data_IF_451640202035
#
_entry.id   IF_451640202035
#
_cell.length_a   1.000
_cell.length_b   1.000
_cell.length_c   1.000
_cell.angle_alpha   90.00
_cell.angle_beta   90.00
_cell.angle_gamma   90.00
#
_symmetry.space_group_name_H-M   'P 1'
#
loop_
_entity.id
_entity.type
_entity.pdbx_description
1 polymer ?
#
# COMPACT_ATOMS: atom_id res chain seq x y z
N UNK A 1 17.49 18.72 5.27
CA UNK A 1 17.42 17.50 4.82
C UNK A 1 16.02 17.08 4.21
N UNK A 2 16.09 17.27 2.49
CA UNK A 2 14.81 17.05 2.13
C UNK A 2 14.02 15.41 2.02
N UNK A 3 12.97 15.07 2.52
CA UNK A 3 12.43 13.70 2.77
C UNK A 3 11.08 13.31 1.91
N UNK A 4 12.10 11.96 1.32
CA UNK A 4 10.83 11.15 0.87
C UNK A 4 10.01 10.35 1.84
N UNK A 5 8.52 10.08 1.68
CA UNK A 5 8.22 8.68 2.27
C UNK A 5 7.33 8.17 0.84
N UNK A 6 7.95 6.88 1.27
CA UNK A 6 7.58 5.57 0.63
C UNK A 6 6.40 4.56 1.68
N UNK A 7 5.06 4.72 1.06
CA UNK A 7 3.87 3.60 1.75
C UNK A 7 3.23 2.79 0.81
N UNK A 8 3.86 1.41 1.85
CA UNK A 8 3.65 0.35 0.86
C UNK A 8 2.45 -0.34 0.87
N UNK A 9 1.94 -1.61 -0.12
CA UNK A 9 1.01 -2.15 -0.01
C UNK A 9 0.77 -2.74 1.81
N UNK A 10 -0.60 -2.94 1.89
CA UNK A 10 -0.84 -3.47 3.20
C UNK A 10 -2.22 -3.72 3.36
N UNK A 11 -3.47 -3.70 2.65
CA UNK A 11 -4.55 -3.75 3.24
C UNK A 11 -5.07 -2.77 4.29
N UNK A 12 -6.28 -3.27 5.00
CA UNK A 12 -6.86 -2.74 5.87
C UNK A 12 -5.92 -2.64 7.02
N UNK A 13 -4.94 -3.98 7.82
CA UNK A 13 -4.42 -3.84 8.21
C UNK A 13 -3.18 -3.83 8.48
N UNK A 14 -2.39 -3.54 7.25
CA UNK A 14 -1.11 -2.27 6.66
C UNK A 14 -1.53 -0.94 6.94
N UNK A 15 -2.62 -0.63 6.70
CA UNK A 15 -3.14 0.34 6.66
C UNK A 15 -2.84 1.11 8.53
N UNK A 16 -3.48 0.20 9.17
CA UNK A 16 -3.45 0.53 10.45
C UNK A 16 -1.69 0.17 10.88
N UNK A 17 -1.31 -0.75 10.60
CA UNK A 17 0.47 -0.81 10.83
C UNK A 17 1.33 0.43 10.44
N UNK A 18 1.10 0.93 9.23
CA UNK A 18 1.63 2.03 8.70
C UNK A 18 1.58 2.96 9.95
N UNK A 19 -0.07 3.74 10.06
CA UNK A 19 -0.09 5.08 10.83
C UNK A 19 0.50 5.09 11.83
N UNK A 20 0.40 3.88 12.91
CA UNK A 20 0.91 3.49 13.87
C UNK A 20 2.67 3.12 13.94
N UNK A 21 3.11 3.34 12.98
CA UNK A 21 4.50 3.56 12.48
C UNK A 21 5.11 4.49 12.00
N UNK A 22 4.29 5.63 11.56
CA UNK A 22 4.35 6.93 11.32
C UNK A 22 4.02 7.58 12.81
N UNK A 23 3.16 7.41 13.44
CA UNK A 23 2.90 8.10 14.65
C UNK A 23 4.38 7.84 15.49
N UNK A 24 5.14 6.45 15.65
CA UNK A 24 6.06 6.90 16.13
C UNK A 24 7.40 7.60 15.83
N UNK A 25 7.40 6.94 14.73
CA UNK A 25 8.52 7.92 13.63
C UNK A 25 8.23 9.55 13.79
N UNK A 26 6.82 9.94 13.87
CA UNK A 26 6.93 11.39 14.29
C UNK A 26 7.07 12.07 15.69
N UNK A 27 7.39 11.05 16.37
CA UNK A 27 7.25 11.04 17.93
C UNK A 27 8.46 10.71 18.15
N UNK A 28 10.00 10.37 17.86
CA UNK A 28 11.06 10.17 18.09
C UNK A 28 11.77 10.65 17.23
N UNK A 29 11.52 11.46 15.85
CA UNK A 29 12.20 12.36 14.82
C UNK A 29 11.80 13.84 15.62
N UNK A 30 10.61 14.43 16.12
CA UNK A 30 10.28 15.23 16.02
C UNK A 30 9.78 16.04 14.74
N UNK A 31 9.87 15.20 13.92
CA UNK A 31 9.00 15.36 12.38
C UNK A 31 7.78 15.60 12.30
N UNK A 32 7.17 16.26 10.88
CA UNK A 32 5.60 15.90 10.83
C UNK A 32 5.46 15.35 9.27
N UNK A 33 4.85 14.07 8.98
CA UNK A 33 4.68 13.22 8.32
C UNK A 33 4.31 14.14 6.72
N UNK A 34 3.39 15.20 6.82
CA UNK A 34 3.29 16.24 6.19
C UNK A 34 4.15 16.85 5.55
N UNK A 35 5.55 17.38 5.71
CA UNK A 35 6.03 17.97 5.93
C UNK A 35 7.20 17.47 5.02
N UNK A 36 7.13 16.03 4.29
CA UNK A 36 7.64 15.18 2.99
C UNK A 36 7.87 16.37 2.01
N UNK A 37 8.71 15.80 1.21
CA UNK A 37 8.97 17.02 -0.14
C UNK A 37 8.18 15.73 -0.98
N UNK A 38 8.48 14.87 -0.52
CA UNK A 38 7.48 13.30 -1.66
C UNK A 38 6.80 12.92 -0.95
N UNK A 39 5.89 12.15 -1.72
CA UNK A 39 5.23 10.99 -0.94
C UNK A 39 5.34 9.91 -2.33
N UNK A 40 5.21 9.00 -1.92
CA UNK A 40 5.26 7.41 -2.65
C UNK A 40 3.94 6.54 -2.09
N UNK A 41 2.92 6.50 -2.40
CA UNK A 41 2.15 5.91 -1.84
C UNK A 41 1.22 4.64 -3.13
N UNK A 42 1.15 3.48 -2.25
CA UNK A 42 0.88 1.93 -2.90
C UNK A 42 -0.54 1.32 -2.70
N UNK A 43 -1.17 1.48 -2.76
CA UNK A 43 -2.55 0.45 -1.98
C UNK A 43 -2.77 1.03 -0.98
N UNK A 44 -3.12 0.69 0.26
CA UNK A 44 -3.36 1.45 1.59
C UNK A 44 -2.20 2.35 2.07
N UNK A 45 -1.19 2.47 1.29
CA UNK A 45 -0.30 3.74 1.50
C UNK A 45 -0.69 4.38 0.72
N UNK A 46 -1.46 4.57 -1.06
CA UNK A 46 -1.70 5.62 -1.08
C UNK A 46 -3.07 6.31 -0.69
N UNK A 47 -3.63 5.80 0.36
CA UNK A 47 -4.53 6.29 1.09
C UNK A 47 -4.15 7.59 1.79
N UNK A 48 -2.63 6.89 2.78
CA UNK A 48 -2.26 7.67 3.73
C UNK A 48 -1.40 8.61 2.90
N UNK A 49 -0.51 8.52 1.33
CA UNK A 49 -0.48 9.42 1.19
C UNK A 49 -1.03 10.97 0.64
N UNK A 50 -1.98 10.32 0.38
CA UNK A 50 -2.98 11.31 -0.25
C UNK A 50 -3.65 12.16 1.22
N UNK A 51 -4.28 11.56 2.03
CA UNK A 51 -4.14 12.27 3.56
C UNK A 51 -3.14 13.38 4.38
N UNK A 52 -1.92 12.24 4.25
CA UNK A 52 -0.80 14.02 4.33
C UNK A 52 -0.56 14.94 3.55
N UNK A 53 -0.71 14.24 2.25
CA UNK A 53 -0.77 15.47 1.17
C UNK A 53 -1.99 16.47 1.24
N UNK A 54 -3.14 16.36 1.90
CA UNK A 54 -4.28 16.89 1.94
C UNK A 54 -4.34 17.79 3.49
N UNK A 55 -2.86 17.64 3.99
CA UNK A 55 -3.20 18.01 5.35
C UNK A 55 -3.77 17.49 6.43
N UNK A 56 -4.23 16.28 6.20
CA UNK A 56 -4.64 15.47 7.42
C UNK A 56 -3.39 15.07 7.97
N UNK A 57 -3.18 15.40 9.79
CA UNK A 57 -2.06 14.46 10.90
C UNK A 57 -2.52 12.93 11.02
N UNK A 58 -1.41 12.84 10.87
CA UNK A 58 -1.25 11.45 11.45
C UNK A 58 -2.04 10.62 12.92
N UNK A 59 -1.88 11.67 13.78
CA UNK A 59 -2.64 11.48 14.97
C UNK A 59 -4.34 11.77 14.38
N UNK A 60 -4.68 12.45 13.95
CA UNK A 60 -6.25 12.35 13.10
C UNK A 60 -6.38 10.55 12.85
N UNK A 61 -5.80 10.25 11.96
CA UNK A 61 -5.79 9.00 11.27
C UNK A 61 -5.52 7.55 12.41
N UNK A 62 -4.81 7.82 13.40
CA UNK A 62 -4.34 6.65 14.45
C UNK A 62 -5.45 6.77 15.28
N UNK A 63 -6.11 8.39 15.62
CA UNK A 63 -7.46 8.37 16.58
C UNK A 63 -8.74 7.98 15.68
N UNK A 64 -8.83 7.48 15.12
CA UNK A 64 -10.09 7.40 14.26
C UNK A 64 -9.94 5.46 13.82
N UNK A 65 -8.69 4.87 13.96
CA UNK A 65 -7.87 3.96 13.89
C UNK A 65 -8.75 3.35 15.60
N UNK A 66 -8.24 4.06 16.51
CA UNK A 66 -8.59 3.28 17.75
C UNK A 66 -10.27 3.58 18.04
N UNK A 67 -10.44 4.72 17.91
CA UNK A 67 -12.10 5.21 18.11
C UNK A 67 -12.63 5.39 16.69
N UNK A 68 -13.11 4.25 16.27
CA UNK A 68 -14.14 4.18 15.15
C UNK A 68 -15.73 5.02 15.20
N UNK A 69 -15.92 5.77 14.40
CA UNK A 69 -16.84 6.76 14.81
C UNK A 69 -18.38 5.43 14.57
N UNK A 70 -19.33 5.83 15.23
CA UNK A 70 -20.17 4.52 14.95
C UNK A 70 -20.51 4.32 13.48
N UNK A 71 -20.85 3.07 13.04
CA UNK A 71 -21.25 2.30 12.26
C UNK A 71 -22.70 2.72 11.54
N UNK A 72 -22.29 3.42 10.11
CA UNK A 72 -23.85 4.43 9.94
C UNK A 72 -25.36 2.89 9.28
N UNK A 73 -26.29 3.44 10.27
CA UNK A 73 -27.03 2.93 10.77
C UNK A 73 -27.82 2.34 9.10
N UNK A 74 -27.73 1.09 8.97
CA UNK A 74 -27.98 0.50 7.64
C UNK A 74 -29.80 0.37 7.56
N UNK A 75 -30.42 0.82 5.98
CA UNK A 75 -31.66 0.08 6.31
C UNK A 75 -31.93 -1.20 6.84
N UNK A 76 -33.47 -1.59 7.71
CA UNK A 76 -33.79 -2.83 7.56
C UNK A 76 -33.48 -3.74 5.57
N UNK A 77 -32.71 -4.98 5.89
CA UNK A 77 -32.99 -5.54 4.72
C UNK A 77 -31.99 -4.98 3.61
N UNK A 78 -31.07 -4.39 3.82
CA UNK A 78 -30.20 -4.55 2.99
C UNK A 78 -29.05 -5.43 3.40
N UNK A 79 -28.56 -6.32 2.14
CA UNK A 79 -27.97 -7.00 1.81
C UNK A 79 -26.45 -7.14 2.56
N UNK A 80 -25.92 -8.19 3.65
CA UNK A 80 -24.76 -7.90 4.31
C UNK A 80 -23.20 -7.65 3.27
N UNK A 81 -22.81 -6.90 3.32
CA UNK A 81 -22.06 -6.35 2.37
C UNK A 81 -21.06 -7.54 2.78
N UNK A 82 -20.10 -8.46 2.31
CA UNK A 82 -19.21 -9.50 2.80
C UNK A 82 -17.82 -9.05 2.66
N UNK A 83 -17.72 -7.43 2.24
CA UNK A 83 -16.79 -6.65 2.96
C UNK A 83 -16.70 -6.43 4.42
N UNK A 84 -17.42 -6.65 5.33
CA UNK A 84 -17.47 -6.88 6.64
C UNK A 84 -16.91 -7.50 7.52
N UNK A 85 -17.16 -8.84 6.36
CA UNK A 85 -16.16 -10.05 7.12
C UNK A 85 -14.63 -10.65 6.54
N UNK A 86 -14.34 -9.18 5.40
CA UNK A 86 -13.12 -9.50 5.15
C UNK A 86 -12.57 -10.67 3.86
N UNK A 87 -13.85 -10.61 3.54
CA UNK A 87 -13.74 -11.96 2.36
C UNK A 87 -14.06 -11.75 1.24
N UNK A 88 -13.67 -11.42 -0.24
CA UNK A 88 -14.09 -11.09 -1.38
C UNK A 88 -15.11 -12.05 -1.74
N UNK A 89 -16.25 -10.56 -2.48
CA UNK A 89 -17.66 -11.20 -3.06
C UNK A 89 -17.12 -12.63 -4.40
N UNK A 90 -18.21 -13.47 -4.75
CA UNK A 90 -17.70 -14.58 -5.85
C UNK A 90 -17.26 -13.54 -7.08
N UNK A 91 -15.65 -13.80 -7.71
CA UNK A 91 -15.62 -13.44 -8.38
C UNK A 91 -16.53 -13.72 -9.96
N UNK A 92 -16.38 -13.11 -11.31
CA UNK A 92 -16.63 -13.32 -12.36
C UNK A 92 -15.93 -14.62 -13.22
N UNK A 93 -16.56 -15.45 -13.63
CA UNK A 93 -16.02 -16.51 -14.61
C UNK A 93 -14.86 -16.33 -15.36
N UNK A 94 -13.55 -16.48 -15.75
CA UNK A 94 -12.48 -16.15 -16.59
C UNK A 94 -11.63 -15.59 -16.16
N UNK A 95 -10.30 -15.44 -16.98
CA UNK A 95 -9.33 -14.74 -16.75
C UNK A 95 -9.80 -12.94 -16.51
N UNK A 96 -9.15 -12.31 -15.43
CA UNK A 96 -9.40 -10.88 -15.35
C UNK A 96 -8.65 -9.94 -16.69
N UNK A 97 -7.72 -10.15 -17.21
CA UNK A 97 -7.40 -9.82 -18.36
C UNK A 97 -6.58 -10.69 -19.60
N UNK A 98 -7.75 -10.45 -20.40
CA UNK A 98 -6.85 -11.76 -21.56
C UNK A 98 -5.37 -10.92 -22.29
N UNK A 99 -5.82 -9.34 -22.44
CA UNK A 99 -5.08 -8.41 -22.91
C UNK A 99 -3.25 -8.52 -21.92
N UNK A 100 -3.84 -8.37 -21.13
CA UNK A 100 -1.96 -8.72 -19.82
C UNK A 100 -1.76 -9.88 -20.10
N UNK A 101 -2.63 -11.16 -20.16
CA UNK A 101 -2.40 -12.49 -20.61
C UNK A 101 -1.00 -12.69 -21.92
N UNK A 102 -1.52 -11.65 -22.98
CA UNK A 102 -0.91 -11.71 -24.43
C UNK A 102 -0.14 -10.58 -24.22
N UNK A 103 0.37 -9.27 -23.47
CA UNK A 103 1.41 -9.17 -22.97
C UNK A 103 2.32 -9.84 -22.27
N UNK A 104 1.97 -10.75 -21.94
CA UNK A 104 2.63 -11.64 -21.03
C UNK A 104 3.68 -12.62 -21.87
N UNK A 105 2.70 -12.84 -22.31
CA UNK A 105 2.77 -14.32 -23.28
C UNK A 105 4.40 -13.64 -24.57
N UNK A 106 3.78 -12.38 -24.92
CA UNK A 106 5.04 -11.95 -25.84
C UNK A 106 6.28 -11.63 -25.05
N UNK A 107 6.57 -11.21 -24.12
CA UNK A 107 7.44 -10.50 -23.19
C UNK A 107 7.41 -10.96 -21.70
N UNK A 108 8.04 -12.51 -21.25
CA UNK A 108 7.26 -12.69 -19.83
C UNK A 108 8.25 -12.01 -19.54
N UNK A 109 9.48 -11.93 -19.19
CA UNK A 109 11.02 -11.22 -18.51
C UNK A 109 10.38 -9.83 -18.46
N UNK A 110 9.48 -9.27 -18.63
CA UNK A 110 9.10 -8.04 -18.72
C UNK A 110 8.08 -7.45 -17.42
N UNK A 111 7.45 -8.67 -16.86
CA UNK A 111 6.07 -8.34 -15.76
C UNK A 111 6.78 -9.45 -14.55
N UNK A 112 6.44 -9.07 -13.33
CA UNK A 112 6.29 -9.44 -11.88
C UNK A 112 5.53 -10.72 -11.97
N UNK A 113 6.04 -11.55 -11.46
CA UNK A 113 5.31 -12.72 -11.13
C UNK A 113 3.92 -12.60 -10.58
N UNK A 114 3.74 -11.64 -9.76
CA UNK A 114 2.38 -11.47 -9.38
C UNK A 114 1.55 -10.98 -10.70
N UNK A 115 2.10 -10.30 -11.93
CA UNK A 115 1.03 -10.02 -12.84
C UNK A 115 0.36 -10.62 -13.50
N UNK A 116 1.15 -11.63 -13.49
CA UNK A 116 0.54 -13.28 -14.35
C UNK A 116 -0.38 -13.89 -13.62
N UNK A 117 0.00 -13.97 -12.01
CA UNK A 117 -1.55 -14.05 -11.19
C UNK A 117 -2.68 -12.97 -11.20
N UNK A 118 -2.53 -12.04 -10.98
CA UNK A 118 -3.77 -10.94 -11.63
C UNK A 118 -3.87 -11.05 -12.89
N UNK A 119 -3.49 -11.58 -14.10
CA UNK A 119 -4.00 -11.33 -15.26
C UNK A 119 -4.83 -13.11 -14.87
N UNK A 120 -4.82 -13.79 -14.48
CA UNK A 120 -5.30 -15.08 -14.47
C UNK A 120 -6.79 -15.07 -13.42
N UNK A 121 -6.41 -14.37 -12.05
CA UNK A 121 -7.13 -14.61 -11.67
C UNK A 121 -8.85 -13.82 -12.15
N UNK A 122 -10.13 -14.41 -12.16
CA UNK A 122 -11.41 -13.81 -12.19
C UNK A 122 -11.38 -12.23 -11.57
N UNK A 123 -12.06 -11.51 -12.65
CA UNK A 123 -12.58 -9.97 -12.59
C UNK A 123 -13.49 -10.05 -10.90
N UNK A 124 -12.45 -9.51 -9.86
CA UNK A 124 -13.44 -9.24 -8.44
C UNK A 124 -14.71 -8.38 -8.87
N UNK A 125 -15.77 -8.98 -8.22
CA UNK A 125 -17.35 -8.03 -8.22
C UNK A 125 -17.49 -6.90 -6.92
N UNK A 126 -16.24 -7.01 -6.13
CA UNK A 126 -16.15 -6.11 -4.77
C UNK A 126 -16.56 -4.41 -5.16
N UNK A 127 -17.49 -3.90 -4.67
CA UNK A 127 -17.83 -3.02 -4.87
C UNK A 127 -16.42 -1.61 -4.80
N UNK A 128 -16.42 -0.73 -5.26
CA UNK A 128 -15.07 0.39 -5.45
C UNK A 128 -15.43 1.34 -4.81
N UNK A 129 -16.96 1.58 -4.86
CA UNK A 129 -17.52 2.69 -4.37
C UNK A 129 -17.03 2.94 -2.87
N UNK A 130 -17.07 1.90 -2.14
CA UNK A 130 -16.84 1.61 -0.12
C UNK A 130 -15.09 2.19 -0.36
N UNK A 131 -13.97 1.69 -1.43
CA UNK A 131 -13.32 2.18 -1.52
C UNK A 131 -12.96 4.00 -2.10
N UNK A 132 -13.63 4.23 -3.22
CA UNK A 132 -13.82 5.56 -3.35
C UNK A 132 -14.39 6.57 -1.83
N UNK A 133 -15.27 6.54 -1.34
CA UNK A 133 -15.76 6.92 -0.14
C UNK A 133 -14.31 6.77 0.98
N UNK A 134 -13.59 6.07 0.82
CA UNK A 134 -12.66 5.78 1.83
C UNK A 134 -11.75 7.09 1.42
N UNK A 135 -11.21 6.31 0.33
CA UNK A 135 -10.30 7.77 -0.32
C UNK A 135 -10.83 9.23 -0.19
N UNK A 136 -11.75 9.49 -0.78
CA UNK A 136 -12.17 11.02 -0.47
C UNK A 136 -12.58 11.42 0.76
N UNK A 137 -12.83 10.53 1.78
CA UNK A 137 -13.00 10.95 3.41
C UNK A 137 -11.53 11.74 3.60
N UNK A 138 -10.19 11.43 2.58
CA UNK A 138 -9.03 12.04 3.44
C UNK A 138 -8.36 12.54 2.40
N UNK A 139 -8.50 12.57 0.75
CA UNK A 139 -7.93 12.82 -0.30
C UNK A 139 -9.15 14.24 -0.75
N UNK A 140 -7.90 15.36 -0.64
CA UNK A 140 -8.80 16.37 -1.31
C UNK A 140 -8.68 16.18 -3.51
N UNK A 141 -9.15 16.73 -4.33
CA UNK A 141 -9.67 16.38 -5.38
C UNK A 141 -8.18 16.75 -6.21
N UNK A 142 -7.96 17.60 -5.78
CA UNK A 142 -6.92 18.90 -6.50
C UNK A 142 -5.37 17.56 -5.94
N UNK A 143 -4.79 17.65 -7.05
CA UNK A 143 -3.20 17.25 -6.62
C UNK A 143 -2.46 18.60 -5.99
N UNK A 144 -1.69 18.59 -4.74
CA UNK A 144 -1.23 19.87 -4.67
C UNK A 144 0.28 19.94 -5.29
N UNK A 145 0.91 21.76 -4.92
CA UNK A 145 1.77 21.82 -5.47
C UNK A 145 3.55 21.19 -4.77
N UNK A 146 3.12 20.71 -3.68
CA UNK A 146 3.88 20.47 -3.02
C UNK A 146 2.75 19.88 -1.93
N UNK A 147 3.25 18.84 -0.70
CA UNK A 147 4.45 17.78 -1.35
C UNK A 147 3.91 17.03 -2.94
N UNK A 148 5.40 16.50 -3.53
CA UNK A 148 5.21 16.07 -4.80
C UNK A 148 4.89 14.79 -4.36
N UNK A 149 3.15 14.42 -5.15
CA UNK A 149 2.45 12.90 -4.92
C UNK A 149 2.55 12.44 -5.68
N UNK A 150 2.75 10.75 -5.84
CA UNK A 150 2.68 9.98 -6.68
C UNK A 150 1.97 8.76 -5.97
N UNK A 151 0.61 8.04 -6.57
CA UNK A 151 -0.29 7.26 -6.42
C UNK A 151 -0.04 6.52 -7.54
N UNK A 152 0.41 4.76 -7.34
CA UNK A 152 1.01 4.10 -7.78
C UNK A 152 -0.43 2.59 -8.10
N UNK A 153 -0.55 2.97 -9.64
CA UNK A 153 -1.43 1.96 -9.42
C UNK A 153 -0.85 0.97 -11.22
N UNK A 154 -1.42 -0.41 -11.75
CA UNK A 154 -1.23 -1.08 -12.46
C UNK A 154 -2.20 -0.73 -13.67
N UNK A 155 -1.80 -0.39 -14.67
CA UNK A 155 -2.78 -0.49 -16.18
C UNK A 155 -3.04 -2.08 -16.44
N UNK A 156 -4.27 -2.92 -16.12
CA UNK A 156 -4.82 -3.75 -16.11
C UNK A 156 -4.57 -4.48 -17.52
N UNK A 157 -4.37 -3.60 -18.38
CA UNK A 157 -4.40 -4.15 -19.96
C UNK A 157 -3.07 -4.13 -20.40
N UNK A 158 -2.39 -3.08 -19.89
CA UNK A 158 -0.79 -3.51 -20.66
C UNK A 158 0.23 -3.79 -19.25
N UNK A 159 -0.23 -4.07 -17.83
CA UNK A 159 0.75 -4.60 -17.11
C UNK A 159 1.70 -3.28 -16.55
N UNK A 160 1.64 -2.13 -17.04
CA UNK A 160 2.20 -0.53 -16.96
C UNK A 160 1.85 -0.31 -15.63
N UNK A 161 2.93 0.00 -14.68
CA UNK A 161 2.73 0.99 -13.60
C UNK A 161 2.60 2.07 -13.67
N UNK A 162 1.67 2.72 -13.03
CA UNK A 162 1.01 4.14 -13.43
C UNK A 162 1.32 4.74 -12.54
N UNK A 163 2.40 5.57 -12.22
CA UNK A 163 2.56 6.87 -11.16
C UNK A 163 2.00 8.31 -11.35
N UNK A 164 0.57 7.90 -10.92
CA UNK A 164 -0.70 9.25 -10.75
C UNK A 164 0.18 10.41 -10.17
N UNK A 165 -0.46 11.34 -10.72
CA UNK A 165 0.39 12.90 -10.32
C UNK A 165 1.80 13.24 -11.05
N UNK A 166 2.12 12.70 -11.74
CA UNK A 166 3.41 12.25 -12.51
C UNK A 166 2.83 12.93 -14.00
N UNK A 167 4.35 14.38 -14.30
CA UNK A 167 3.39 14.56 -15.54
C UNK A 167 3.35 13.87 -16.63
N UNK A 168 2.32 13.87 -17.75
CA UNK A 168 2.14 12.68 -18.64
C UNK A 168 0.88 11.80 -18.20
N UNK A 169 0.67 11.39 -16.92
CA UNK A 169 0.13 10.21 -16.20
C UNK A 169 -1.28 10.66 -16.91
N UNK A 170 -2.29 9.91 -16.68
CA UNK A 170 -3.89 9.99 -17.39
C UNK A 170 -4.61 10.74 -16.14
N UNK A 171 -5.22 11.90 -16.43
CA UNK A 171 -6.21 12.96 -15.67
C UNK A 171 -6.65 12.03 -14.71
N UNK A 172 -6.61 12.08 -13.60
CA UNK A 172 -7.52 11.45 -12.09
C UNK A 172 -7.30 12.41 -10.72
N UNK A 173 -8.48 12.60 -10.28
CA UNK A 173 -7.91 13.21 -8.75
C UNK A 173 -7.64 12.34 -7.65
N UNK A 174 -6.93 12.85 -6.77
CA UNK A 174 -5.65 11.71 -5.66
C UNK A 174 -6.77 10.78 -5.08
N UNK A 175 -8.43 11.12 -5.16
CA UNK A 175 -9.68 9.95 -4.28
C UNK A 175 -9.66 9.10 -5.50
N UNK A 176 -9.29 9.14 -6.82
CA UNK A 176 -9.56 8.32 -7.94
C UNK A 176 -8.25 7.36 -8.24
N UNK A 177 -7.08 7.68 -8.19
CA UNK A 177 -5.70 7.41 -8.09
C UNK A 177 -5.52 6.56 -6.87
N UNK A 178 -5.95 6.90 -5.84
CA UNK A 178 -6.23 6.07 -4.76
C UNK A 178 -7.17 4.90 -5.01
N UNK A 179 -8.34 5.25 -5.23
CA UNK A 179 -9.09 3.94 -5.51
C UNK A 179 -8.64 3.08 -6.59
N UNK A 180 -7.99 3.63 -7.33
CA UNK A 180 -7.43 2.76 -8.62
C UNK A 180 -6.00 1.29 -7.40
N UNK A 181 -5.34 2.20 -6.93
CA UNK A 181 -4.24 1.59 -6.25
C UNK A 181 -4.77 0.86 -5.58
N UNK A 182 -6.30 0.93 -4.80
CA UNK A 182 -6.46 0.01 -3.46
C UNK A 182 -7.50 -0.91 -4.72
N UNK A 183 -7.42 -1.34 -5.70
CA UNK A 183 -8.46 -2.25 -6.29
C UNK A 183 -7.72 -3.57 -6.57
N UNK A 184 -7.85 -3.99 -5.61
CA UNK A 184 -7.06 -5.88 -5.81
C UNK A 184 -7.69 -6.75 -6.45
N UNK A 185 -6.99 -7.25 -7.44
CA UNK A 185 -7.00 -8.08 -8.48
C UNK A 185 -7.68 -9.25 -7.82
N UNK A 186 -9.29 -9.65 -8.61
CA UNK A 186 -9.74 -11.10 -7.67
C UNK A 186 -10.61 -10.62 -6.57
N UNK A 187 -11.10 -9.82 -6.07
CA UNK A 187 -11.38 -8.91 -4.99
C UNK A 187 -12.27 -7.59 -5.04
N UNK A 188 -11.97 -6.52 -5.48
CA UNK A 188 -12.97 -5.25 -6.32
C UNK A 188 -12.38 -5.75 -8.33
N UNK A 189 -13.59 -4.79 -8.25
CA UNK A 189 -13.83 -4.60 -9.99
C UNK A 189 -12.38 -3.87 -10.73
N UNK A 190 -12.22 -3.53 -11.32
CA UNK A 190 -11.06 -2.72 -11.96
C UNK A 190 -11.32 -1.00 -12.09
N UNK A 191 -10.83 -0.34 -11.97
CA UNK A 191 -11.44 1.08 -11.50
C UNK A 191 -10.87 1.60 -12.93
N UNK A 192 -11.91 2.46 -13.32
CA UNK A 192 -11.99 3.31 -15.29
C UNK A 192 -11.84 4.32 -14.97
N UNK A 193 -10.29 5.26 -15.68
CA UNK A 193 -10.15 6.12 -15.51
C UNK A 193 -9.65 6.52 -16.96
N UNK A 194 -9.73 7.49 -17.28
CA UNK A 194 -9.46 7.85 -18.92
C UNK A 194 -9.73 6.65 -19.95
N UNK A 195 -10.51 6.20 -20.02
CA UNK A 195 -11.17 5.06 -20.69
C UNK A 195 -10.27 3.56 -20.38
N UNK A 196 -9.33 3.56 -19.34
CA UNK A 196 -8.24 2.69 -19.21
C UNK A 196 -9.03 1.84 -17.87
N UNK A 197 -8.91 0.39 -17.50
CA UNK A 197 -8.56 -0.67 -16.64
C UNK A 197 -7.47 -0.28 -15.86
N UNK A 198 -7.62 -0.12 -14.29
CA UNK A 198 -6.41 0.10 -13.40
C UNK A 198 -6.83 -1.27 -12.01
N UNK A 199 -5.75 -1.26 -12.11
CA UNK A 199 -6.03 -2.30 -10.37
C UNK A 199 -4.77 -1.72 -9.44
N UNK A 200 -5.17 -2.41 -8.29
CA UNK A 200 -3.67 -2.03 -7.36
C UNK A 200 -2.22 -2.12 -7.82
N UNK A 201 -1.81 -1.20 -7.44
CA UNK A 201 -0.21 -1.22 -7.79
C UNK A 201 0.79 -1.67 -7.36
N UNK A 202 0.36 -2.96 -6.01
CA UNK A 202 1.35 -3.58 -5.21
C UNK A 202 1.34 -4.84 -6.54
N UNK A 203 0.40 -4.77 -7.44
CA UNK A 203 1.10 -6.12 -8.36
C UNK A 203 2.03 -5.93 -8.84
N UNK A 204 2.52 -4.72 -9.27
CA UNK A 204 4.10 -4.10 -10.16
C UNK A 204 5.01 -4.35 -8.92
N UNK A 205 4.95 -3.51 -7.80
CA UNK A 205 5.78 -3.15 -7.13
C UNK A 205 5.25 -2.65 -5.46
N UNK A 206 5.02 -3.40 -4.29
CA UNK A 206 4.35 -3.22 -3.10
C UNK A 206 4.96 -1.69 -2.71
N UNK A 207 6.07 -1.11 -2.72
CA UNK A 207 6.86 0.25 -2.23
C UNK A 207 6.48 1.09 -3.43
N UNK A 208 7.08 0.90 -5.10
CA UNK A 208 7.39 1.74 -6.07
C UNK A 208 8.54 2.88 -5.35
N UNK A 209 9.35 2.49 -4.76
CA UNK A 209 10.35 3.39 -4.15
C UNK A 209 11.30 3.86 -4.85
N UNK A 210 11.47 2.88 -5.96
CA UNK A 210 12.87 3.19 -6.93
C UNK A 210 11.98 4.80 -7.41
N UNK A 211 10.39 5.32 -7.63
CA UNK A 211 10.26 6.45 -8.02
C UNK A 211 10.71 7.47 -7.17
N UNK A 212 11.29 7.60 -6.59
CA UNK A 212 12.11 8.68 -5.90
C UNK A 212 13.03 9.34 -6.49
N UNK A 213 13.74 8.19 -7.71
CA UNK A 213 14.80 8.29 -8.53
C UNK A 213 14.00 8.91 -9.71
N UNK A 214 12.79 9.72 -10.09
CA UNK A 214 12.05 9.80 -11.27
C UNK A 214 12.38 11.64 -11.72
N UNK A 215 13.01 11.85 -11.90
CA UNK A 215 13.48 12.67 -12.74
C UNK A 215 12.42 14.25 -13.22
N UNK A 216 11.17 13.80 -12.71
CA UNK A 216 9.79 15.00 -12.55
C UNK A 216 9.84 15.43 -11.20
N UNK A 217 10.73 14.74 -9.80
CA UNK A 217 10.50 14.60 -8.69
C UNK A 217 11.80 15.47 -8.29
N UNK A 218 12.34 16.08 -7.01
CA UNK A 218 12.82 16.80 -6.27
C UNK A 218 13.37 15.89 -5.58
N UNK A 219 14.64 15.66 -5.72
CA UNK A 219 15.56 14.98 -5.25
C UNK A 219 15.69 15.00 -3.76
N UNK A 220 15.60 13.86 -2.90
CA UNK A 220 15.37 13.44 -1.49
C UNK A 220 16.95 12.97 -1.18
N UNK A 221 17.49 14.17 0.52
CA UNK A 221 18.60 13.45 0.98
C UNK A 221 18.27 11.74 1.82
N UNK A 222 17.25 11.57 2.22
CA UNK A 222 16.56 11.07 2.93
C UNK A 222 15.05 10.36 2.37
N UNK A 223 15.23 9.28 2.60
CA UNK A 223 13.56 8.47 2.56
C UNK A 223 13.13 6.97 4.05
N UNK A 224 12.03 7.51 4.17
CA UNK A 224 11.48 6.23 5.05
C UNK A 224 10.56 5.52 4.40
N UNK A 225 11.03 4.28 4.40
CA UNK A 225 10.24 3.32 3.60
C UNK A 225 9.48 2.50 4.33
N UNK A 226 8.29 2.70 4.34
CA UNK A 226 7.06 1.62 5.19
C UNK A 226 6.47 0.67 4.52
N UNK A 227 6.65 -1.07 4.55
CA UNK A 227 7.12 -1.84 4.19
C UNK A 227 6.06 -3.06 4.59
N UNK A 228 4.58 -2.52 4.89
CA UNK A 228 3.89 -3.27 5.76
C UNK A 228 3.45 -5.10 5.33
N UNK A 229 3.67 -5.33 4.28
CA UNK A 229 3.91 -6.74 3.42
C UNK A 229 4.99 -7.36 3.49
N UNK A 230 5.98 -7.32 4.11
CA UNK A 230 7.46 -7.13 3.77
C UNK A 230 7.70 -7.91 5.25
N UNK A 231 8.71 -9.12 5.52
CA UNK A 231 9.23 -9.37 6.71
C UNK A 231 10.83 -8.60 7.01
N UNK A 232 10.48 -8.35 8.23
CA UNK A 232 12.38 -8.38 8.97
C UNK A 232 12.54 -9.18 9.35
N UNK A 233 13.91 -9.16 8.38
CA UNK A 233 14.97 -10.05 9.24
C UNK A 233 14.94 -11.52 9.24
N UNK A 234 14.26 -12.34 8.47
CA UNK A 234 14.38 -13.74 8.55
C UNK A 234 13.80 -14.52 7.54
N UNK A 235 15.10 -15.51 6.86
CA UNK A 235 14.94 -16.69 6.16
C UNK A 235 13.58 -17.54 6.26
N UNK A 236 12.92 -17.56 5.48
CA UNK A 236 11.74 -18.28 5.44
C UNK A 236 11.82 -20.03 6.00
N UNK A 237 11.53 -20.08 6.96
CA UNK A 237 11.04 -21.47 7.29
C UNK A 237 10.04 -22.10 6.36
N UNK A 238 10.05 -22.88 5.56
CA UNK A 238 9.66 -23.27 4.47
C UNK A 238 8.30 -24.18 4.79
N UNK A 239 8.13 -25.23 5.97
CA UNK A 239 8.03 -26.55 6.34
C UNK A 239 6.35 -26.23 6.81
N UNK A 240 5.57 -26.07 7.37
CA UNK A 240 4.66 -25.98 8.50
C UNK A 240 3.44 -25.94 8.10
N UNK A 241 2.62 -25.47 7.09
CA UNK A 241 1.52 -25.22 6.56
C UNK A 241 1.60 -24.62 5.34
N UNK A 242 0.60 -25.27 4.50
CA UNK A 242 0.47 -25.19 3.33
C UNK A 242 -0.43 -23.08 3.04
N UNK A 243 -0.70 -23.03 3.73
CA UNK A 243 -1.07 -21.37 3.59
C UNK A 243 0.06 -20.44 4.24
N UNK A 244 0.63 -20.97 5.20
CA UNK A 244 2.16 -20.39 5.84
C UNK A 244 2.97 -20.41 4.71
N UNK A 245 3.69 -21.35 3.94
CA UNK A 245 3.64 -21.38 2.60
C UNK A 245 3.77 -20.50 1.69
N UNK A 246 2.39 -20.39 1.27
CA UNK A 246 1.99 -19.20 -0.07
C UNK A 246 2.32 -18.11 0.53
N UNK A 247 1.57 -17.86 1.82
CA UNK A 247 1.81 -16.41 2.34
C UNK A 247 3.54 -15.80 2.24
N UNK A 248 4.50 -17.17 2.79
CA UNK A 248 5.68 -16.88 3.11
C UNK A 248 6.39 -16.13 1.72
N UNK A 249 5.78 -17.29 0.56
CA UNK A 249 6.76 -16.97 -1.05
C UNK A 249 5.99 -15.41 -1.67
N UNK A 250 4.80 -15.13 -1.03
CA UNK A 250 4.36 -14.23 -1.28
C UNK A 250 4.97 -12.62 -1.05
N UNK A 251 5.36 -12.61 0.39
CA UNK A 251 5.82 -11.95 1.06
C UNK A 251 8.01 -11.87 0.80
N UNK A 252 8.40 -12.82 0.26
CA UNK A 252 9.53 -13.65 -0.38
C UNK A 252 9.58 -12.48 -1.37
N UNK A 253 8.64 -12.47 -2.56
CA UNK A 253 8.90 -11.59 -3.74
C UNK A 253 8.73 -10.15 -3.60
N UNK A 254 7.92 -9.74 -2.66
CA UNK A 254 7.63 -8.69 -2.27
C UNK A 254 9.12 -7.89 -1.92
N UNK A 255 9.62 -8.64 -0.43
CA UNK A 255 10.60 -8.20 -0.09
C UNK A 255 11.71 -8.24 -1.03
N UNK A 256 12.47 -8.96 -1.77
CA UNK A 256 12.96 -9.38 -2.61
C UNK A 256 12.90 -7.82 -4.10
N UNK A 257 12.35 -8.04 -4.51
CA UNK A 257 11.58 -6.37 -4.93
C UNK A 257 12.16 -5.52 -4.38
N UNK A 258 11.35 -5.37 -3.05
CA UNK A 258 11.66 -3.91 -2.84
C UNK A 258 13.12 -3.80 -1.67
N UNK A 259 13.77 -4.42 -1.63
CA UNK A 259 15.46 -4.64 -1.39
C UNK A 259 16.09 -4.26 -2.58
N UNK A 260 15.85 -4.55 -4.11
CA UNK A 260 16.64 -3.98 -5.26
C UNK A 260 16.23 -2.53 -5.49
N UNK A 261 15.01 -2.13 -4.74
CA UNK A 261 14.63 -0.56 -5.15
C UNK A 261 15.39 -0.04 -4.12
N UNK A 262 15.41 -0.43 -2.78
CA UNK A 262 15.94 0.33 -1.61
C UNK A 262 17.19 0.46 -2.00
N UNK A 263 18.25 -0.53 -2.64
CA UNK A 263 19.41 -0.61 -2.89
C UNK A 263 19.90 0.44 -3.78
N UNK A 264 18.77 0.63 -5.13
CA UNK A 264 19.14 1.65 -5.67
C UNK A 264 18.77 3.02 -5.71
N UNK A 265 18.24 3.40 -4.59
CA UNK A 265 17.99 4.56 -3.75
C UNK A 265 19.34 4.80 -2.91
N UNK A 266 20.18 3.70 -2.36
CA UNK A 266 21.20 3.96 -1.27
C UNK A 266 22.60 4.29 -2.06
N UNK A 267 22.39 3.70 -3.41
CA UNK A 267 23.24 3.85 -4.30
C UNK A 267 23.41 5.48 -5.23
N UNK A 268 22.05 5.46 -4.82
CA UNK A 268 21.89 7.18 -5.89
C UNK A 268 22.53 8.29 -4.31
N UNK A 269 23.11 7.84 -3.08
CA UNK A 269 23.33 8.89 -2.25
C UNK A 269 22.49 8.93 -1.23
N UNK A 270 20.97 8.18 -1.39
CA UNK A 270 19.66 8.92 -0.22
C UNK A 270 19.93 7.96 0.69
N UNK A 271 19.78 8.38 1.89
CA UNK A 271 19.73 7.97 3.24
C UNK A 271 18.57 6.77 3.69
N UNK A 272 18.13 5.57 3.41
CA UNK A 272 17.35 5.02 3.50
C UNK A 272 16.89 4.32 5.09
N UNK A 273 15.98 4.64 5.67
CA UNK A 273 15.54 4.00 6.72
C UNK A 273 14.02 3.28 6.30
N UNK A 274 14.05 2.06 6.53
CA UNK A 274 13.31 0.69 6.42
C UNK A 274 12.74 0.14 7.17
N UNK A 275 11.61 0.29 7.33
CA UNK A 275 10.69 -0.71 8.41
C UNK A 275 9.32 -1.25 7.91
N UNK A 276 9.27 -2.63 8.50
CA UNK A 276 8.41 -3.15 8.47
C UNK A 276 8.29 -4.45 9.63
N UNK A 277 6.64 -4.96 9.43
CA UNK A 277 6.74 -5.81 10.59
C UNK A 277 7.32 -6.76 11.10
N UNK A 278 7.39 -6.82 12.55
CA UNK A 278 8.31 -7.81 13.39
C UNK A 278 7.42 -8.73 13.67
N UNK A 279 7.86 -9.78 14.45
CA UNK A 279 7.35 -11.35 14.45
C UNK A 279 5.76 -11.53 15.33
N UNK A 280 5.81 -10.12 16.22
CA UNK A 280 4.49 -9.45 17.23
C UNK A 280 3.47 -9.35 16.60
N UNK A 281 3.84 -8.10 15.19
CA UNK A 281 3.09 -7.12 14.31
C UNK A 281 2.53 -8.37 13.19
N UNK A 282 3.26 -9.35 13.00
CA UNK A 282 2.84 -10.58 11.75
C UNK A 282 1.62 -11.13 12.78
N UNK A 283 1.85 -12.01 14.15
CA UNK A 283 0.81 -12.81 14.56
C UNK A 283 -0.40 -11.90 14.66
N UNK A 284 -0.62 -10.84 14.97
CA UNK A 284 -1.55 -10.47 15.56
C UNK A 284 -1.92 -9.92 14.21
N UNK A 285 -2.00 -9.60 13.12
CA UNK A 285 -2.22 -9.40 11.39
C UNK A 285 -2.76 -10.85 10.91
N UNK A 286 -2.35 -11.81 11.03
CA UNK A 286 -2.55 -13.10 10.56
C UNK A 286 -2.26 -12.80 9.31
N UNK A 287 -3.32 -14.49 8.25
CA UNK A 287 -3.31 -14.25 7.12
C UNK A 287 -4.01 -13.56 6.15
N UNK A 288 -5.36 -12.46 7.08
CA UNK A 288 -6.13 -11.88 6.47
C UNK A 288 -5.74 -10.48 6.67
N UNK A 289 -5.04 -9.99 6.16
CA UNK A 289 -4.88 -8.32 6.04
C UNK A 289 -5.93 -7.48 5.57
N UNK A 290 -7.20 -7.97 5.12
CA UNK A 290 -8.36 -6.64 5.08
C UNK A 290 -9.45 -6.96 6.09
N UNK A 291 -9.31 -8.03 7.13
CA UNK A 291 -9.91 -7.97 7.92
C UNK A 291 -9.90 -6.54 9.12
N UNK A 292 -11.19 -5.38 8.99
CA UNK A 292 -11.38 -4.26 9.39
C UNK A 292 -11.22 -3.98 10.58
N UNK A 293 -11.79 -5.83 11.28
CA UNK A 293 -12.04 -5.45 13.20
C UNK A 293 -10.91 -5.88 13.79
N UNK A 294 -10.00 -6.31 13.07
CA UNK A 294 -8.47 -5.71 13.89
C UNK A 294 -7.78 -4.90 13.65
N UNK A 295 -7.94 -3.82 12.93
CA UNK A 295 -7.11 -2.82 12.88
C UNK A 295 -6.89 -1.87 14.23
N UNK A 296 -7.70 -1.84 15.08
CA UNK A 296 -6.86 -0.88 16.33
C UNK A 296 -6.10 -2.25 17.09
N UNK A 297 -6.73 -3.27 16.64
CA UNK A 297 -5.65 -4.09 17.44
C UNK A 297 -4.38 -4.01 17.30
N UNK A 298 -3.67 -4.41 15.94
CA UNK A 298 -2.85 -3.79 14.78
C UNK A 298 -2.32 -2.72 15.06
N UNK A 299 -2.87 -1.60 15.44
CA UNK A 299 -2.25 -0.35 15.78
C UNK A 299 -1.80 -0.48 16.95
N UNK A 300 -2.24 -0.56 17.97
CA UNK A 300 -1.97 -0.56 19.37
C UNK A 300 -0.93 -1.54 19.43
N UNK A 301 -0.47 -2.62 19.01
CA UNK A 301 0.21 -3.43 19.24
C UNK A 301 1.79 -2.84 17.78
N UNK A 302 1.47 -2.44 16.91
CA UNK A 302 2.71 -1.48 16.06
C UNK A 302 3.19 -0.43 16.59
N UNK A 303 2.25 0.20 17.38
CA UNK A 303 3.00 1.44 18.21
C UNK A 303 4.39 0.89 19.46
N UNK A 304 3.76 -0.29 19.99
CA UNK A 304 4.96 -0.99 20.63
C UNK A 304 5.93 -1.12 20.17
N UNK A 305 5.90 -2.17 19.35
CA UNK A 305 6.87 -2.68 18.34
C UNK A 305 7.76 -1.52 17.80
N UNK A 306 7.01 -1.06 17.27
CA UNK A 306 7.86 0.23 16.42
C UNK A 306 8.99 1.04 17.30
N UNK A 307 7.87 1.54 18.32
CA UNK A 307 8.96 2.46 19.68
C UNK A 307 10.25 1.35 19.93
N UNK A 308 9.70 0.47 20.53
CA UNK A 308 10.61 -0.38 20.77
C UNK A 308 11.70 -0.65 19.72
N UNK A 309 11.82 -0.48 18.93
CA UNK A 309 12.49 -0.63 17.86
C UNK A 309 13.50 0.74 17.44
N UNK A 310 12.57 1.58 17.42
CA UNK A 310 13.45 3.10 17.38
C UNK A 310 14.22 3.14 18.39
N UNK A 311 13.82 2.65 20.08
CA UNK A 311 14.84 2.49 21.35
C UNK A 311 16.40 1.56 20.89
N UNK A 312 15.97 0.58 20.03
CA UNK A 312 17.12 0.16 19.91
C UNK A 312 17.97 0.28 19.09
N UNK A 313 17.09 1.19 17.74
CA UNK A 313 18.16 1.99 16.84
C UNK A 313 19.12 2.84 17.32
N UNK A 314 18.72 3.23 18.33
CA UNK A 314 19.31 4.42 19.52
C UNK A 314 20.43 4.07 20.20
N UNK A 315 19.79 2.93 21.01
CA UNK A 315 21.05 2.43 21.57
C UNK A 315 22.00 1.55 21.22
N UNK A 316 21.80 1.65 19.75
CA UNK A 316 22.97 0.50 19.03
C UNK A 316 22.98 -0.80 19.53
N UNK A 317 21.71 -1.32 19.91
CA UNK A 317 21.20 -2.82 20.29
C UNK A 317 20.88 -3.28 18.82
N UNK A 318 21.09 -4.51 18.45
CA UNK A 318 21.01 -5.39 17.14
C UNK A 318 19.94 -6.49 17.37
#
# INVERSE_FOLDING_TARGET
MSLGLVLGTGGQLGYAWTIAALTTWEQETGRDAREADVLIGTSAGSVIAAALASGVPVADMLAQLLDPPPAPTRPKGAPQSTARRGLPPVPRVGPGSLRLLGEIARRPRRFPPLAFGAALLPTGRGDTTGLHRWATKWAREQWPEAPQVRIVAMDYDTGARVPFGRPGAPPASMAEAATASCAVPGWFSPVRIAGRRYVDGGVCSATSADLLLDAHLPRVDEALVLVPLARSGETPTVWSNPVGATDGWLRGLIGGRTAGEIARLRAAGITVTEHAPDAEDRAVTGWNVMDPRKQAEVAQVALRTTAARWERERTGER
#
